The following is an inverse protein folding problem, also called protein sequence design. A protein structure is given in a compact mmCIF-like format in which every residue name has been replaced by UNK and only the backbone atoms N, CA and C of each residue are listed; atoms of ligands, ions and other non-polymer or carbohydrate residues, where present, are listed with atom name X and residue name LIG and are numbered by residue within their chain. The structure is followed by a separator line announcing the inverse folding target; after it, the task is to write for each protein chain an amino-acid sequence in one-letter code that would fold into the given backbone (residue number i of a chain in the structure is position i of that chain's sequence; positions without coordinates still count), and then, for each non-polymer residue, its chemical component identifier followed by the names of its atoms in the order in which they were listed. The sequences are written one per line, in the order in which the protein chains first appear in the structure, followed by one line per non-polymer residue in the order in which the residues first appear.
data_IF_681726443457
#
_entry.id   IF_681726443457
#
_cell.length_a   1.000
_cell.length_b   1.000
_cell.length_c   1.000
_cell.angle_alpha   90.00
_cell.angle_beta   90.00
_cell.angle_gamma   90.00
#
_symmetry.space_group_name_H-M   'P 1'
#
loop_
_entity.id
_entity.type
_entity.pdbx_description
1 polymer ?
#
# COMPACT_ATOMS: atom_id res chain seq x y z
N UNK A 1 -11.05 20.11 -13.63
CA UNK A 1 -9.89 19.89 -12.99
C UNK A 1 -9.94 20.79 -11.87
N UNK A 2 -10.33 20.51 -10.41
CA UNK A 2 -10.20 21.18 -9.37
C UNK A 2 -9.03 20.96 -9.08
N UNK A 3 -7.93 22.19 -8.79
CA UNK A 3 -7.04 21.81 -8.30
C UNK A 3 -7.06 22.37 -7.11
N UNK A 4 -7.02 21.59 -5.81
CA UNK A 4 -6.68 21.38 -4.21
C UNK A 4 -5.60 22.22 -3.84
N UNK A 5 -5.29 23.23 -3.51
CA UNK A 5 -4.31 24.06 -2.86
C UNK A 5 -4.33 23.65 -2.03
N UNK A 6 -3.68 22.65 -0.67
CA UNK A 6 -3.83 22.69 0.26
C UNK A 6 -2.03 23.19 1.32
N UNK A 7 -2.75 24.36 1.21
CA UNK A 7 -1.18 24.86 2.54
C UNK A 7 -1.18 23.59 3.79
N UNK A 8 -0.68 22.52 3.79
CA UNK A 8 -0.15 21.90 4.98
C UNK A 8 0.98 22.37 5.50
N UNK A 9 0.72 23.08 7.05
CA UNK A 9 2.02 23.32 7.51
C UNK A 9 2.30 22.17 8.87
N UNK A 10 1.99 20.95 8.06
CA UNK A 10 3.21 20.22 9.00
C UNK A 10 4.22 20.06 8.99
N UNK A 11 4.97 20.70 9.97
CA UNK A 11 6.79 20.51 9.99
C UNK A 11 7.03 18.51 10.26
N UNK A 12 6.56 17.53 9.38
CA UNK A 12 7.35 16.72 9.29
C UNK A 12 8.66 17.00 9.39
N UNK A 13 9.04 16.21 10.38
CA UNK A 13 10.72 16.01 9.87
C UNK A 13 10.84 15.00 8.59
N UNK A 14 11.29 15.87 8.13
CA UNK A 14 11.52 15.28 6.77
C UNK A 14 13.45 14.92 6.72
N UNK A 15 13.60 13.55 6.79
CA UNK A 15 14.99 12.61 7.05
C UNK A 15 15.59 12.78 5.58
N UNK A 16 15.25 13.16 4.72
CA UNK A 16 16.46 13.56 3.64
C UNK A 16 16.76 14.68 3.35
N UNK A 17 16.45 15.42 4.26
CA UNK A 17 17.54 16.94 4.51
C UNK A 17 18.22 16.75 5.76
N UNK A 18 18.51 15.67 6.52
CA UNK A 18 19.31 15.79 7.37
C UNK A 18 20.41 14.95 7.21
N UNK A 19 20.18 13.66 5.98
CA UNK A 19 21.36 13.08 4.91
C UNK A 19 22.26 13.96 3.60
N UNK A 20 21.67 15.52 4.21
CA UNK A 20 22.20 16.00 3.38
C UNK A 20 23.44 17.13 3.80
N UNK A 21 24.61 16.03 4.40
CA UNK A 21 25.91 16.71 4.90
C UNK A 21 27.14 16.70 3.66
N UNK A 22 27.14 15.27 2.77
CA UNK A 22 27.77 15.63 1.57
C UNK A 22 27.48 14.43 0.57
N UNK A 23 27.04 14.94 -0.28
CA UNK A 23 26.94 14.33 -1.70
C UNK A 23 26.64 14.61 -2.85
N UNK A 24 27.82 15.49 -3.41
CA UNK A 24 27.24 16.59 -4.92
C UNK A 24 26.27 16.25 -5.49
N UNK A 25 26.12 15.17 -5.89
CA UNK A 25 24.99 14.40 -7.48
C UNK A 25 24.49 13.37 -6.32
N UNK A 26 23.39 13.01 -6.27
CA UNK A 26 22.93 11.91 -5.34
C UNK A 26 21.55 11.51 -5.11
N UNK A 27 21.39 10.51 -5.62
CA UNK A 27 20.05 9.46 -5.73
C UNK A 27 19.93 9.03 -4.53
N UNK A 28 18.63 9.24 -3.95
CA UNK A 28 18.09 8.79 -2.53
C UNK A 28 16.86 7.43 -3.25
N UNK A 29 16.87 6.56 -2.96
CA UNK A 29 15.99 5.68 -2.91
C UNK A 29 15.37 5.37 -1.59
N UNK A 30 14.06 5.21 -1.29
CA UNK A 30 13.13 5.24 0.19
C UNK A 30 12.34 4.35 -0.50
N UNK A 31 11.93 3.12 0.42
CA UNK A 31 11.35 2.08 0.52
C UNK A 31 9.94 1.66 1.27
N UNK A 32 9.20 1.83 1.93
CA UNK A 32 8.96 1.24 3.25
C UNK A 32 7.24 0.79 2.92
N UNK A 33 7.44 -0.66 3.53
CA UNK A 33 6.45 -1.45 3.53
C UNK A 33 5.53 -1.56 4.88
N UNK A 34 4.82 -1.64 4.96
CA UNK A 34 3.87 -1.99 6.47
C UNK A 34 2.30 -2.97 6.21
N UNK A 35 2.52 -4.50 6.44
CA UNK A 35 1.49 -5.01 6.08
C UNK A 35 0.70 -5.37 7.56
N UNK A 36 -0.23 -5.44 8.01
CA UNK A 36 -1.04 -6.12 8.96
C UNK A 36 -2.17 -6.94 8.82
N UNK A 37 -2.90 -7.89 9.38
CA UNK A 37 -3.81 -8.55 9.52
C UNK A 37 -4.48 -8.77 10.69
N UNK A 38 -5.41 -9.10 11.27
CA UNK A 38 -5.93 -9.43 12.72
C UNK A 38 -6.37 -11.11 12.69
N UNK A 39 -6.24 -11.76 11.42
CA UNK A 39 -6.28 -13.45 10.90
C UNK A 39 -5.58 -13.83 10.33
N UNK A 40 -4.57 -13.06 8.95
CA UNK A 40 -3.94 -13.98 8.57
C UNK A 40 -2.60 -13.52 9.25
N UNK A 41 -1.88 -15.27 8.66
CA UNK A 41 -0.80 -15.28 9.83
C UNK A 41 0.32 -14.54 8.62
N UNK A 42 1.71 -14.28 9.57
CA UNK A 42 2.32 -13.54 8.81
C UNK A 42 3.44 -14.34 7.67
N UNK A 43 3.27 -15.79 7.61
CA UNK A 43 3.92 -16.65 6.50
C UNK A 43 3.19 -16.26 5.50
N UNK A 44 1.77 -16.66 5.80
CA UNK A 44 1.01 -16.74 4.84
C UNK A 44 1.36 -15.04 3.99
N UNK A 45 1.09 -13.98 4.67
CA UNK A 45 1.17 -12.68 4.50
C UNK A 45 2.31 -11.82 3.43
N UNK A 46 3.45 -12.66 3.80
CA UNK A 46 4.84 -12.57 3.43
C UNK A 46 4.91 -13.73 1.94
N UNK A 47 3.93 -14.34 1.64
CA UNK A 47 3.58 -15.14 0.53
C UNK A 47 2.98 -14.12 -0.19
N UNK A 48 2.10 -13.77 0.03
CA UNK A 48 1.02 -12.84 -0.28
C UNK A 48 1.42 -11.51 -1.48
N UNK A 49 2.01 -10.85 -0.48
CA UNK A 49 3.08 -9.65 -0.87
C UNK A 49 4.28 -10.01 -1.88
N UNK A 50 5.40 -10.67 -1.23
CA UNK A 50 6.41 -10.87 -2.42
C UNK A 50 6.20 -12.28 -2.72
N UNK A 51 4.95 -12.74 -2.86
CA UNK A 51 5.25 -14.28 -4.17
C UNK A 51 5.15 -15.28 -3.57
N UNK A 52 4.74 -16.48 -4.13
CA UNK A 52 5.48 -17.51 -3.91
C UNK A 52 4.24 -18.73 -3.65
N UNK A 53 4.67 -19.88 -2.77
CA UNK A 53 3.64 -20.94 -2.55
C UNK A 53 2.86 -20.86 -0.97
N UNK A 54 1.50 -20.43 -1.46
CA UNK A 54 0.85 -20.91 -0.48
C UNK A 54 0.41 -21.74 0.04
N UNK A 55 0.64 -22.88 1.21
CA UNK A 55 0.35 -23.91 1.62
C UNK A 55 -1.28 -23.82 1.80
N UNK A 56 -1.27 -25.33 1.88
CA UNK A 56 -2.75 -25.68 2.66
C UNK A 56 -2.55 -25.38 4.22
N UNK A 57 -1.47 -25.49 5.02
CA UNK A 57 -1.32 -25.69 6.37
C UNK A 57 -1.23 -24.09 6.60
N UNK A 58 -0.88 -22.95 5.78
CA UNK A 58 -0.91 -21.48 5.52
C UNK A 58 -2.25 -20.89 5.44
N UNK A 59 -2.60 -21.76 4.54
CA UNK A 59 -4.73 -20.95 4.70
C UNK A 59 -5.30 -21.73 6.10
N UNK A 60 -5.15 -23.12 6.49
CA UNK A 60 -5.67 -23.58 8.01
C UNK A 60 -5.61 -22.81 8.81
N UNK A 61 -3.93 -22.42 9.27
CA UNK A 61 -3.45 -22.05 10.10
C UNK A 61 -3.90 -20.09 9.94
N UNK A 62 -4.18 -19.80 9.58
CA UNK A 62 -5.24 -18.07 9.15
C UNK A 62 -6.49 -18.89 9.34
N UNK A 63 -7.34 -19.24 8.72
CA UNK A 63 -8.65 -19.79 8.82
C UNK A 63 -9.20 -20.04 10.39
N UNK A 64 -8.22 -21.05 10.92
CA UNK A 64 -8.00 -20.97 12.24
C UNK A 64 -8.68 -19.56 13.31
N UNK A 65 -7.75 -18.95 13.02
CA UNK A 65 -7.43 -17.36 13.35
C UNK A 65 -9.16 -16.38 12.80
N UNK A 66 -9.71 -16.56 11.77
CA UNK A 66 -10.60 -16.00 11.11
C UNK A 66 -11.92 -15.56 12.34
N UNK A 67 -12.24 -14.08 12.32
CA UNK A 67 -13.69 -13.67 13.27
C UNK A 67 -14.42 -13.78 12.17
N UNK A 68 -15.80 -13.63 13.04
CA UNK A 68 -17.01 -13.09 11.62
C UNK A 68 -16.33 -11.84 11.07
N UNK A 69 -15.78 -10.53 11.17
CA UNK A 69 -15.22 -10.04 10.87
C UNK A 69 -13.69 -9.48 10.73
N UNK A 70 -12.79 -9.70 9.71
CA UNK A 70 -11.73 -9.86 9.87
C UNK A 70 -10.86 -8.24 8.90
N UNK A 71 -9.86 -7.67 9.10
CA UNK A 71 -8.86 -6.62 9.01
C UNK A 71 -7.71 -6.80 8.26
N UNK A 72 -7.47 -6.44 7.13
CA UNK A 72 -6.22 -6.72 6.28
C UNK A 72 -5.30 -4.90 5.96
N UNK A 73 -4.33 -4.86 5.72
CA UNK A 73 -3.66 -3.52 5.82
C UNK A 73 -2.59 -3.66 4.94
N UNK A 74 -2.30 -3.11 4.13
CA UNK A 74 -0.74 -2.91 3.33
C UNK A 74 -0.45 -1.24 3.25
N UNK A 75 -0.14 -0.85 3.41
CA UNK A 75 0.72 0.37 3.09
C UNK A 75 2.44 0.36 2.52
N UNK A 76 2.02 0.46 1.27
CA UNK A 76 3.80 0.78 0.32
C UNK A 76 3.83 2.15 0.04
N UNK A 77 5.09 2.47 0.75
CA UNK A 77 5.76 4.11 0.53
C UNK A 77 7.15 3.51 -0.06
N UNK A 78 7.09 4.00 -1.63
CA UNK A 78 8.29 4.19 -2.00
C UNK A 78 8.08 5.67 -3.16
N UNK A 79 9.89 5.67 -3.04
CA UNK A 79 10.17 7.24 -3.54
C UNK A 79 12.04 7.03 -3.77
N UNK A 80 12.01 8.10 -4.83
CA UNK A 80 13.04 8.65 -5.07
C UNK A 80 13.74 9.81 -5.57
N UNK A 81 14.66 10.57 -5.21
CA UNK A 81 14.94 11.87 -5.43
C UNK A 81 16.33 11.82 -5.29
N UNK A 82 16.55 12.76 -6.15
CA UNK A 82 17.68 13.27 -7.12
C UNK A 82 18.11 14.40 -6.54
N UNK A 83 19.60 14.67 -6.20
CA UNK A 83 19.99 16.53 -5.70
C UNK A 83 20.80 16.48 -6.82
N UNK A 84 20.45 17.61 -7.25
CA UNK A 84 21.33 17.94 -8.46
C UNK A 84 21.78 19.03 -8.19
N UNK A 85 23.08 19.21 -8.02
CA UNK A 85 24.17 20.41 -7.77
C UNK A 85 23.81 21.53 -8.80
N UNK A 86 23.63 22.58 -8.22
CA UNK A 86 23.58 23.78 -9.13
C UNK A 86 24.36 24.61 -8.92
N UNK A 87 24.48 26.28 -8.81
CA UNK A 87 25.36 26.91 -8.79
C UNK A 87 25.67 27.08 -7.27
N UNK A 88 27.11 28.03 -6.64
CA UNK A 88 27.58 27.83 -5.69
C UNK A 88 26.86 28.60 -4.40
N UNK A 89 25.43 29.26 -4.72
CA UNK A 89 24.17 29.71 -4.03
C UNK A 89 23.51 28.61 -3.80
N UNK A 90 22.84 27.50 -4.97
CA UNK A 90 21.40 27.13 -4.55
C UNK A 90 21.84 25.47 -4.96
N UNK A 91 21.03 24.26 -4.63
CA UNK A 91 20.87 23.16 -5.25
C UNK A 91 19.37 23.06 -5.62
N UNK A 92 19.24 21.83 -6.20
CA UNK A 92 17.91 21.82 -6.62
C UNK A 92 17.98 20.15 -6.54
N UNK A 93 16.20 19.93 -5.93
CA UNK A 93 16.13 18.97 -5.19
C UNK A 93 14.51 18.66 -6.57
N UNK A 94 14.63 17.18 -7.01
CA UNK A 94 13.30 16.38 -7.80
C UNK A 94 13.43 15.14 -7.10
N UNK A 95 12.15 14.60 -6.80
CA UNK A 95 11.46 14.08 -5.68
C UNK A 95 10.61 13.15 -6.65
N UNK A 96 9.95 12.08 -6.47
CA UNK A 96 9.22 11.31 -6.75
C UNK A 96 8.66 10.42 -5.53
N UNK A 97 7.60 10.55 -5.43
CA UNK A 97 6.76 9.76 -4.19
C UNK A 97 5.82 9.15 -4.64
N UNK A 98 5.32 7.46 -4.63
CA UNK A 98 4.32 7.01 -4.86
C UNK A 98 3.85 6.22 -3.50
N UNK A 99 2.89 6.63 -3.03
CA UNK A 99 2.11 5.84 -2.08
C UNK A 99 0.97 4.92 -1.95
N UNK A 100 0.61 3.08 -1.41
CA UNK A 100 -0.31 2.95 -1.98
C UNK A 100 -1.08 1.91 -0.65
N UNK A 101 -1.92 2.25 -0.14
CA UNK A 101 -2.64 2.27 0.83
C UNK A 101 -4.13 1.22 0.58
N UNK A 102 -3.65 -0.06 0.75
CA UNK A 102 -4.66 -1.12 0.57
C UNK A 102 -5.29 -1.18 2.29
N UNK A 103 -6.91 -1.20 2.38
CA UNK A 103 -7.06 -1.31 3.37
C UNK A 103 -8.72 -2.46 3.39
N UNK A 104 -8.96 -4.07 3.34
CA UNK A 104 -9.77 -4.63 3.29
C UNK A 104 -10.01 -5.01 4.87
N UNK A 105 -12.02 -5.17 4.65
CA UNK A 105 -12.35 -5.72 5.71
C UNK A 105 -13.29 -6.65 5.51
N UNK A 106 -12.69 -7.92 5.45
CA UNK A 106 -13.76 -9.29 5.03
C UNK A 106 -14.10 -10.34 6.31
N UNK A 107 -15.03 -10.92 5.68
CA UNK A 107 -15.72 -11.78 6.81
C UNK A 107 -14.80 -13.69 6.73
N UNK A 108 -14.99 -14.53 7.07
CA UNK A 108 -14.65 -15.96 7.16
C UNK A 108 -14.91 -16.46 5.95
N UNK A 109 -16.12 -16.54 5.10
CA UNK A 109 -16.63 -17.01 4.12
C UNK A 109 -16.21 -16.66 3.14
N UNK A 110 -15.72 -15.11 2.68
CA UNK A 110 -15.34 -14.34 1.84
C UNK A 110 -13.22 -15.20 1.81
N UNK A 111 -12.59 -14.88 2.86
CA UNK A 111 -11.48 -15.64 2.71
C UNK A 111 -11.91 -17.30 2.20
N UNK A 112 -12.31 -18.00 2.79
CA UNK A 112 -12.47 -19.58 2.77
C UNK A 112 -12.86 -19.64 0.86
N UNK A 113 -13.74 -18.47 0.41
CA UNK A 113 -13.95 -18.73 -1.47
C UNK A 113 -12.84 -18.02 -1.60
N UNK A 114 -11.99 -17.17 -1.30
CA UNK A 114 -10.95 -16.77 -2.00
C UNK A 114 -9.70 -17.60 -2.04
N UNK A 115 -9.45 -18.10 -1.03
CA UNK A 115 -8.09 -19.20 -0.98
C UNK A 115 -8.62 -20.69 -1.00
N UNK A 116 -10.04 -21.11 -0.83
CA UNK A 116 -10.64 -22.81 -1.05
C UNK A 116 -10.90 -23.12 -2.10
N UNK A 117 -11.48 -21.64 -2.71
CA UNK A 117 -12.51 -22.02 -3.71
C UNK A 117 -13.87 -22.36 -3.54
N UNK A 118 -14.61 -22.52 -4.33
CA UNK A 118 -16.77 -22.57 -3.91
C UNK A 118 -16.26 -23.77 -3.75
N UNK A 119 -15.25 -24.78 -3.89
CA UNK A 119 -15.99 -26.74 -3.22
C UNK A 119 -16.50 -26.62 -2.11
N UNK A 120 -16.01 -25.72 -0.81
CA UNK A 120 -16.45 -25.94 0.26
C UNK A 120 -18.53 -25.70 0.24
N UNK A 121 -18.91 -24.60 -0.70
CA UNK A 121 -20.06 -24.24 -0.36
C UNK A 121 -20.42 -24.93 -1.57
N UNK A 122 -20.28 -26.35 -1.54
CA UNK A 122 -21.70 -27.15 -2.55
C UNK A 122 -22.50 -27.32 -1.74
N UNK A 123 -24.02 -26.52 -2.13
CA UNK A 123 -24.93 -26.69 -1.57
C UNK A 123 -25.35 -26.23 -0.36
N UNK A 124 -23.93 -25.07 0.06
CA UNK A 124 -24.48 -24.29 1.22
C UNK A 124 -24.07 -22.89 0.44
N UNK A 125 -24.80 -21.98 1.28
CA UNK A 125 -24.85 -20.41 1.32
C UNK A 125 -23.39 -19.29 1.40
N UNK A 126 -22.41 -19.33 0.70
CA UNK A 126 -21.36 -18.67 0.94
C UNK A 126 -22.02 -17.23 1.30
N UNK A 127 -21.79 -16.36 3.24
CA UNK A 127 -22.09 -15.17 3.22
C UNK A 127 -21.07 -14.15 2.49
N UNK A 128 -21.07 -13.14 1.67
CA UNK A 128 -20.50 -12.44 0.95
C UNK A 128 -20.76 -10.64 1.20
N UNK A 129 -21.42 -10.52 2.46
CA UNK A 129 -21.84 -9.26 3.07
C UNK A 129 -20.38 -8.88 3.78
N UNK A 130 -20.81 -7.41 3.60
CA UNK A 130 -19.96 -6.52 4.67
C UNK A 130 -18.60 -6.57 4.67
N UNK A 131 -18.41 -6.93 3.38
CA UNK A 131 -16.57 -6.99 2.70
C UNK A 131 -17.07 -5.54 2.26
N UNK A 132 -15.40 -4.84 2.52
CA UNK A 132 -15.45 -3.64 2.18
C UNK A 132 -13.61 -3.53 1.66
N UNK A 133 -13.40 -2.94 0.24
CA UNK A 133 -12.35 -3.29 -0.08
C UNK A 133 -12.28 -1.87 -0.25
N UNK A 134 -10.41 -1.18 0.11
CA UNK A 134 -10.13 0.49 0.04
C UNK A 134 -9.13 0.61 -0.14
N UNK A 135 -8.61 0.88 -1.50
CA UNK A 135 -7.22 1.31 -1.98
C UNK A 135 -6.99 2.58 -1.95
N UNK A 136 -6.28 3.20 -1.94
CA UNK A 136 -5.67 4.36 -2.03
C UNK A 136 -4.58 4.48 -2.73
N UNK A 137 -4.39 5.59 -3.68
CA UNK A 137 -3.12 5.52 -4.34
C UNK A 137 -2.93 7.11 -4.66
N UNK A 138 -1.60 7.42 -3.93
CA UNK A 138 -1.24 8.70 -3.92
C UNK A 138 0.03 8.73 -4.80
N UNK A 139 0.45 10.27 -5.99
CA UNK A 139 1.86 9.85 -6.14
C UNK A 139 2.28 11.53 -6.08
N UNK A 140 3.11 11.94 -5.22
CA UNK A 140 3.90 13.22 -5.16
C UNK A 140 4.84 13.45 -6.01
N UNK A 141 4.81 14.95 -6.33
CA UNK A 141 6.40 15.38 -7.26
C UNK A 141 6.76 16.16 -6.42
N UNK A 142 7.87 16.27 -5.94
CA UNK A 142 8.45 17.84 -5.32
C UNK A 142 9.99 18.09 -6.18
N UNK A 143 9.41 19.02 -5.91
CA UNK A 143 10.23 20.32 -6.29
C UNK A 143 11.02 21.00 -5.93
N UNK A 144 12.08 21.29 -5.28
CA UNK A 144 12.69 22.37 -4.00
C UNK A 144 14.23 22.84 -4.64
N UNK A 145 14.42 23.98 -4.29
CA UNK A 145 16.03 24.48 -3.76
C UNK A 145 16.26 24.83 -2.62
N UNK A 146 17.96 24.28 -2.17
CA UNK A 146 18.67 24.37 -0.84
C UNK A 146 19.67 25.55 -1.23
N UNK A 147 19.26 26.53 -0.36
CA UNK A 147 20.34 27.35 -0.27
C UNK A 147 21.22 27.38 1.22
N UNK A 148 22.65 27.82 0.03
CA UNK A 148 24.04 27.34 1.11
C UNK A 148 24.03 28.82 2.36
N UNK A 149 23.60 29.60 1.94
CA UNK A 149 23.95 31.01 2.37
C UNK A 149 23.44 30.93 4.13
N UNK A 150 23.86 30.08 4.89
CA UNK A 150 23.76 30.54 6.41
C UNK A 150 24.94 29.61 7.13
N UNK A 151 25.98 30.48 7.97
CA UNK A 151 26.50 29.80 7.88
C UNK A 151 26.98 28.22 8.78
N UNK A 152 27.66 27.64 8.03
CA UNK A 152 28.92 26.24 8.04
C UNK A 152 27.67 25.11 9.08
N UNK A 153 26.62 25.21 8.90
CA UNK A 153 26.10 24.00 10.09
C UNK A 153 24.25 24.30 9.67
N UNK A 154 23.90 25.20 9.27
CA UNK A 154 22.21 25.07 8.81
C UNK A 154 22.35 25.34 7.19
N UNK A 155 21.80 24.43 6.61
CA UNK A 155 20.66 24.39 5.44
C UNK A 155 19.51 25.09 5.08
N UNK A 156 19.11 25.58 4.52
CA UNK A 156 17.62 26.33 4.41
C UNK A 156 16.95 25.83 3.21
N UNK A 157 16.32 24.74 2.53
CA UNK A 157 15.76 24.91 1.77
C UNK A 157 14.38 24.75 1.59
N UNK A 158 14.05 25.27 0.70
CA UNK A 158 12.25 25.26 0.22
C UNK A 158 11.85 24.18 -0.46
N UNK A 159 10.55 23.57 -0.82
CA UNK A 159 10.39 22.85 -1.77
C UNK A 159 8.61 23.07 -2.03
N UNK A 160 8.23 22.85 -3.30
CA UNK A 160 6.74 22.77 -3.56
C UNK A 160 6.65 21.18 -4.18
N UNK A 161 5.34 20.87 -3.29
CA UNK A 161 5.24 19.35 -4.17
C UNK A 161 3.70 19.31 -4.57
N UNK A 162 3.87 18.90 -5.66
CA UNK A 162 2.65 18.63 -6.61
C UNK A 162 2.36 16.90 -6.05
N UNK A 163 0.67 16.73 -5.39
CA UNK A 163 -0.05 15.63 -4.68
C UNK A 163 -1.09 15.53 -6.03
N UNK A 164 -0.97 14.24 -6.28
CA UNK A 164 -2.26 13.73 -7.36
C UNK A 164 -2.81 12.47 -6.56
N UNK A 165 -3.82 12.73 -5.82
CA UNK A 165 -4.46 11.35 -5.83
C UNK A 165 -4.58 11.02 -7.34
N UNK A 166 -4.78 9.34 -7.76
CA UNK A 166 -4.80 8.75 -8.88
C UNK A 166 -6.05 8.12 -8.67
N UNK A 167 -5.93 7.35 -7.59
CA UNK A 167 -7.09 6.29 -7.79
C UNK A 167 -7.57 6.05 -6.11
N UNK A 168 -9.16 6.25 -5.97
CA UNK A 168 -9.99 5.62 -5.30
C UNK A 168 -10.36 4.48 -5.21
N UNK A 169 -10.01 3.44 -5.09
CA UNK A 169 -10.95 2.38 -5.49
C UNK A 169 -11.81 1.85 -4.22
N UNK A 170 -12.81 1.85 -3.81
CA UNK A 170 -14.21 1.98 -2.61
C UNK A 170 -14.84 0.68 -3.50
N UNK A 171 -14.68 -0.62 -2.73
CA UNK A 171 -15.46 -1.64 -2.70
C UNK A 171 -16.27 -2.04 -1.65
N UNK A 172 -17.98 -1.46 -1.53
CA UNK A 172 -18.29 -2.33 0.02
C UNK A 172 -19.78 -3.35 -1.32
N UNK A 173 -19.82 -4.19 0.08
CA UNK A 173 -20.68 -5.28 -0.29
C UNK A 173 -22.32 -4.45 0.51
N UNK A 174 -23.35 -4.92 0.04
CA UNK A 174 -24.23 -4.55 0.90
C UNK A 174 -24.59 -5.67 2.06
N UNK A 175 -25.58 -5.55 2.85
CA UNK A 175 -26.15 -6.36 4.14
C UNK A 175 -26.38 -8.19 3.75
N UNK A 176 -26.99 -7.49 2.25
CA UNK A 176 -27.54 -9.05 1.92
C UNK A 176 -27.03 -9.94 0.55
N UNK A 177 -25.69 -9.38 0.61
CA UNK A 177 -25.02 -9.53 -0.61
C UNK A 177 -24.56 -11.77 -0.42
N UNK A 178 -25.34 -12.74 -0.95
CA UNK A 178 -25.11 -13.55 -1.04
C UNK A 178 -24.68 -14.66 -2.39
N UNK A 179 -23.46 -15.88 -1.86
CA UNK A 179 -22.81 -16.49 -3.24
C UNK A 179 -23.52 -18.08 -2.88
N UNK A 180 -24.12 -18.37 -3.80
CA UNK A 180 -24.68 -19.84 -3.61
C UNK A 180 -24.03 -20.29 -5.22
N UNK A 181 -23.55 -21.38 -5.20
CA UNK A 181 -23.31 -22.17 -5.99
C UNK A 181 -23.95 -23.33 -6.56
N UNK A 182 -24.77 -23.14 -7.73
CA UNK A 182 -25.20 -24.36 -8.19
C UNK A 182 -24.70 -25.28 -8.97
N UNK A 183 -24.44 -26.86 -9.13
CA UNK A 183 -23.79 -27.30 -9.46
C UNK A 183 -23.25 -27.78 -10.98
N UNK A 184 -21.98 -27.52 -11.06
CA UNK A 184 -21.48 -27.75 -12.60
C UNK A 184 -19.67 -27.66 -12.15
N UNK A 185 -19.17 -29.47 -11.93
CA UNK A 185 -18.01 -29.92 -12.23
C UNK A 185 -16.62 -28.90 -12.55
N UNK A 186 -15.59 -28.63 -11.48
CA UNK A 186 -14.68 -27.91 -11.45
C UNK A 186 -13.45 -28.85 -10.83
N UNK A 187 -12.71 -28.95 -12.06
CA UNK A 187 -11.27 -29.10 -12.28
C UNK A 187 -10.26 -28.61 -10.81
N UNK A 188 -10.07 -28.89 -10.23
CA UNK A 188 -9.13 -28.67 -9.30
C UNK A 188 -7.83 -27.97 -9.93
N UNK A 189 -7.22 -26.45 -10.06
CA UNK A 189 -5.74 -25.88 -10.29
C UNK A 189 -5.36 -24.73 -8.93
N UNK A 190 -4.83 -24.97 -8.11
CA UNK A 190 -4.11 -23.85 -7.68
C UNK A 190 -3.87 -22.52 -8.11
N UNK A 191 -4.54 -21.23 -7.36
CA UNK A 191 -4.45 -20.36 -7.70
C UNK A 191 -3.21 -19.54 -7.30
N UNK A 192 -2.51 -18.97 -8.68
CA UNK A 192 -1.00 -18.79 -8.99
C UNK A 192 -1.30 -17.46 -8.78
N UNK A 193 -0.99 -16.31 -7.59
CA UNK A 193 -1.09 -14.89 -8.17
C UNK A 193 0.49 -14.34 -8.60
N UNK A 194 0.97 -14.49 -9.55
CA UNK A 194 1.51 -13.11 -10.27
C UNK A 194 1.56 -11.97 -10.18
N UNK A 195 2.17 -11.35 -9.45
CA UNK A 195 2.34 -10.17 -9.45
C UNK A 195 3.04 -9.55 -10.35
#
# INVERSE_FOLDING_TARGET
MIILTVFNGKAQYNTEFINYSSMGRGIALNVDYEAGSNAIKNDMMNKLIWGGYISTEMKDASDKKLKEKNNFGINLNYGTTAFIKGNNKFDFIVGFKNQEVLNASFNSDFYRLMFYGNKRFLGQTADISHISVNALRFQEVKFGAIIHHVDSVAKIGCSVSFLKGEQLFYFKTGANASYTQLRCKQHTNGIRILI
#
